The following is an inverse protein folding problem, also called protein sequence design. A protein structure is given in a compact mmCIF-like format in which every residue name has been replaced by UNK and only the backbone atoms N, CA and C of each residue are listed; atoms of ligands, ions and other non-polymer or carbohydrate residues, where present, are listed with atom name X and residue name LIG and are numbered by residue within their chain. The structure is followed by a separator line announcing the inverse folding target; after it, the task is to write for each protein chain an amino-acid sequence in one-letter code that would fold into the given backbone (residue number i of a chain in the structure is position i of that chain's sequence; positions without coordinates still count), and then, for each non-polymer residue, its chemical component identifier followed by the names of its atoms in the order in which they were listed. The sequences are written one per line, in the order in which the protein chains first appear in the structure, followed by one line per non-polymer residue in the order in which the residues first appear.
data_IF_818013819601
#
_entry.id   IF_818013819601
#
_cell.length_a   1.000
_cell.length_b   1.000
_cell.length_c   1.000
_cell.angle_alpha   90.00
_cell.angle_beta   90.00
_cell.angle_gamma   90.00
#
_symmetry.space_group_name_H-M   'P 1'
#
loop_
_entity.id
_entity.type
_entity.pdbx_description
1 polymer ?
#
# COMPACT_ATOMS: atom_id res chain seq x y z
N UNK A 1 8.01 0.75 -15.71
CA UNK A 1 7.22 1.31 -14.38
C UNK A 1 7.20 -0.19 -13.83
N UNK A 2 7.43 -0.41 -12.40
CA UNK A 2 7.56 -1.47 -11.33
C UNK A 2 6.35 -1.44 -10.02
N UNK A 3 5.92 -2.20 -9.92
CA UNK A 3 5.37 -2.76 -8.88
C UNK A 3 5.02 -3.48 -7.75
N UNK A 4 5.45 -3.45 -6.59
CA UNK A 4 5.54 -3.98 -5.28
C UNK A 4 3.94 -4.70 -5.06
N UNK A 5 3.87 -5.79 -4.92
CA UNK A 5 2.72 -6.10 -4.36
C UNK A 5 2.58 -6.83 -3.07
N UNK A 6 1.84 -6.35 -2.07
CA UNK A 6 1.60 -7.01 -0.76
C UNK A 6 0.42 -7.69 -0.39
N UNK A 7 0.24 -8.98 -0.17
CA UNK A 7 -0.56 -9.68 0.22
C UNK A 7 -1.17 -9.71 1.75
N UNK A 8 -1.97 -9.23 2.26
CA UNK A 8 -2.52 -9.33 3.81
C UNK A 8 -3.42 -10.06 3.75
N UNK A 9 -3.60 -11.50 4.86
CA UNK A 9 -4.59 -12.55 5.68
C UNK A 9 -5.07 -11.97 7.07
N UNK A 10 -6.66 -12.34 7.83
CA UNK A 10 -6.39 -12.25 9.06
C UNK A 10 -7.42 -11.00 9.17
N UNK A 11 -7.67 -9.93 8.37
CA UNK A 11 -8.64 -9.11 8.42
C UNK A 11 -9.85 -9.53 8.90
N UNK A 12 -10.86 -8.80 9.64
CA UNK A 12 -11.79 -8.94 9.88
C UNK A 12 -13.18 -8.89 8.60
N UNK A 13 -13.24 -9.93 8.02
CA UNK A 13 -14.20 -9.35 7.01
C UNK A 13 -15.42 -8.43 6.87
N UNK A 14 -15.63 -7.65 8.33
CA UNK A 14 -16.70 -7.13 8.78
C UNK A 14 -16.31 -5.60 8.87
N UNK A 15 -15.05 -5.13 8.79
CA UNK A 15 -14.06 -4.10 9.26
C UNK A 15 -13.13 -4.17 7.58
N UNK A 16 -13.57 -4.80 7.13
CA UNK A 16 -12.23 -4.70 5.70
C UNK A 16 -13.19 -2.89 4.68
N UNK A 17 -13.89 -2.94 4.76
CA UNK A 17 -14.43 -1.86 3.70
C UNK A 17 -13.74 -0.37 5.16
N UNK A 18 -13.96 -0.48 6.12
CA UNK A 18 -13.89 0.47 7.00
C UNK A 18 -12.40 0.86 7.06
N UNK A 19 -11.43 -0.13 6.91
CA UNK A 19 -9.86 -0.32 6.86
C UNK A 19 -9.39 0.46 5.43
N UNK A 20 -9.95 -0.22 4.21
CA UNK A 20 -9.78 0.41 2.78
C UNK A 20 -10.08 1.91 2.75
N UNK A 21 -11.08 2.19 3.64
CA UNK A 21 -11.22 3.80 3.38
C UNK A 21 -10.75 4.51 4.37
N UNK A 22 -10.25 4.31 5.40
CA UNK A 22 -9.35 4.69 6.31
C UNK A 22 -7.80 4.96 5.82
N UNK A 23 -7.45 3.51 4.51
CA UNK A 23 -6.21 3.48 4.02
C UNK A 23 -6.14 4.82 2.99
N UNK A 24 -7.61 4.88 2.03
CA UNK A 24 -7.76 6.00 1.18
C UNK A 24 -7.51 7.72 1.89
N UNK A 25 -7.94 7.76 2.85
CA UNK A 25 -7.85 8.77 3.90
C UNK A 25 -6.03 9.44 3.99
N UNK A 26 -5.18 8.38 4.58
CA UNK A 26 -4.40 8.02 4.42
C UNK A 26 -3.24 9.02 3.13
N UNK A 27 -3.90 7.66 2.17
CA UNK A 27 -3.17 8.36 1.30
C UNK A 27 -3.57 10.05 0.46
N UNK A 28 -4.47 10.09 0.65
CA UNK A 28 -5.08 11.67 0.58
C UNK A 28 -4.13 12.61 1.12
N UNK A 29 -3.76 12.29 2.75
CA UNK A 29 -3.85 13.26 3.75
C UNK A 29 -1.69 13.00 2.84
N UNK A 30 -0.79 12.27 2.59
CA UNK A 30 0.28 11.67 2.45
C UNK A 30 0.45 13.05 0.77
N UNK A 31 -0.64 12.55 0.03
CA UNK A 31 -0.37 13.40 -1.06
C UNK A 31 -0.79 14.66 -1.27
N UNK A 32 -1.59 15.15 -0.09
CA UNK A 32 -1.08 16.99 0.50
C UNK A 32 -0.57 17.29 1.13
N UNK A 33 0.72 16.45 1.34
CA UNK A 33 1.82 17.12 2.11
C UNK A 33 1.64 17.16 3.85
N UNK A 34 0.60 16.06 4.22
CA UNK A 34 0.31 16.50 5.72
C UNK A 34 0.53 14.78 5.84
N UNK A 35 1.63 14.45 6.39
CA UNK A 35 1.21 12.38 6.36
C UNK A 35 0.75 12.51 7.49
N UNK A 36 -0.20 11.14 7.91
CA UNK A 36 -0.61 10.92 8.77
C UNK A 36 -0.15 10.78 10.29
N UNK A 37 -0.61 11.02 11.28
CA UNK A 37 0.22 10.91 12.58
C UNK A 37 0.67 9.89 12.77
N UNK A 38 1.73 9.79 13.42
CA UNK A 38 2.65 8.50 13.38
C UNK A 38 3.43 8.51 12.39
N UNK A 39 3.75 8.87 11.59
CA UNK A 39 3.88 8.58 9.73
C UNK A 39 5.28 9.80 10.22
N UNK A 40 6.94 9.31 10.17
CA UNK A 40 7.58 10.74 9.60
C UNK A 40 7.49 11.53 8.47
N UNK A 41 7.87 13.09 8.70
CA UNK A 41 7.57 13.73 7.33
C UNK A 41 8.23 12.97 6.63
N UNK A 42 9.57 12.27 6.43
CA UNK A 42 10.40 12.06 5.45
C UNK A 42 9.53 10.33 4.65
N UNK A 43 8.89 10.05 5.45
CA UNK A 43 8.49 9.09 4.84
C UNK A 43 7.51 9.56 4.44
N UNK A 44 6.75 9.89 4.52
CA UNK A 44 5.36 10.54 3.61
C UNK A 44 6.00 11.50 2.43
N UNK A 45 7.28 12.19 1.98
CA UNK A 45 7.47 12.95 1.22
C UNK A 45 8.11 11.59 0.40
N UNK A 46 8.81 10.50 0.62
CA UNK A 46 9.23 9.78 -0.46
C UNK A 46 8.31 8.61 -0.73
N UNK A 47 7.35 8.63 -0.39
CA UNK A 47 5.59 7.64 -1.00
C UNK A 47 5.21 8.86 -1.77
N UNK A 48 5.08 10.61 -1.51
CA UNK A 48 4.59 10.93 -2.22
C UNK A 48 5.73 11.38 -3.82
N UNK A 49 7.04 11.14 -3.75
CA UNK A 49 7.84 11.80 -4.84
C UNK A 49 8.03 10.26 -5.24
N UNK A 50 7.76 9.27 -5.09
CA UNK A 50 8.39 8.13 -5.70
C UNK A 50 7.12 7.36 -6.12
N UNK A 51 5.87 7.47 -5.35
CA UNK A 51 4.73 6.48 -5.60
C UNK A 51 3.50 7.40 -7.00
N UNK A 52 3.73 6.06 -8.10
CA UNK A 52 2.59 6.79 -9.36
C UNK A 52 1.25 6.62 -8.70
N UNK A 53 0.61 5.59 -8.52
CA UNK A 53 -0.25 4.85 -8.09
C UNK A 53 -0.28 3.63 -7.09
N UNK A 54 -1.55 3.55 -6.44
CA UNK A 54 -1.74 2.84 -5.37
C UNK A 54 -3.01 2.01 -5.81
N UNK A 55 -3.47 0.36 -5.72
CA UNK A 55 -4.72 -0.34 -6.47
C UNK A 55 -4.68 -1.41 -5.08
N UNK A 56 -5.91 -0.96 -4.47
CA UNK A 56 -5.65 -2.01 -3.54
C UNK A 56 -6.93 -2.88 -4.01
N UNK A 57 -7.01 -4.66 -3.67
CA UNK A 57 -8.21 -5.64 -4.08
C UNK A 57 -8.52 -6.18 -2.41
N UNK A 58 -10.06 -6.70 -2.55
CA UNK A 58 -10.01 -7.43 -1.55
C UNK A 58 -11.08 -8.32 -1.42
N UNK A 59 -10.96 -9.45 -0.77
CA UNK A 59 -12.10 -10.29 -0.68
C UNK A 59 -13.11 -10.46 0.48
N UNK A 60 -14.41 -10.03 0.36
CA UNK A 60 -15.00 -9.84 1.54
C UNK A 60 -15.38 -11.26 1.97
N UNK A 61 -15.26 -11.94 1.38
CA UNK A 61 -15.51 -13.68 2.16
C UNK A 61 -14.26 -14.13 3.14
N UNK A 62 -13.05 -14.16 2.72
CA UNK A 62 -11.97 -14.44 3.81
C UNK A 62 -11.14 -13.13 4.37
N UNK A 63 -11.39 -12.18 4.13
CA UNK A 63 -10.38 -10.75 5.02
C UNK A 63 -9.07 -11.04 4.09
N UNK A 64 -9.25 -11.41 2.80
CA UNK A 64 -7.49 -11.02 2.22
C UNK A 64 -7.54 -9.79 1.45
N UNK A 65 -6.63 -9.09 1.44
CA UNK A 65 -6.47 -7.87 0.68
C UNK A 65 -5.05 -8.31 0.41
N UNK A 66 -5.02 -7.51 -1.15
CA UNK A 66 -4.32 -7.04 -2.07
C UNK A 66 -3.77 -5.88 -2.35
N UNK A 67 -2.08 -5.24 -2.15
CA UNK A 67 -1.85 -3.63 -2.09
C UNK A 67 -1.15 -3.59 -3.60
N UNK A 68 -1.39 -3.43 -4.65
CA UNK A 68 -0.32 -2.59 -5.76
C UNK A 68 0.41 -1.74 -5.47
N UNK A 69 1.79 -1.48 -5.69
CA UNK A 69 2.02 0.50 -5.73
C UNK A 69 3.16 0.48 -6.37
N UNK A 70 2.88 0.89 -7.46
CA UNK A 70 3.34 1.49 -8.55
C UNK A 70 4.49 2.38 -8.94
N UNK A 71 5.40 1.94 -9.11
CA UNK A 71 6.63 3.32 -8.82
C UNK A 71 7.49 3.49 -10.70
N UNK A 72 7.50 4.72 -10.65
CA UNK A 72 8.20 4.59 -12.21
C UNK A 72 9.40 4.12 -12.47
N UNK A 73 10.24 3.72 -11.66
CA UNK A 73 12.04 3.37 -11.58
C UNK A 73 11.84 2.14 -10.68
N UNK A 74 13.12 1.74 -10.69
CA UNK A 74 13.33 0.26 -9.90
C UNK A 74 14.11 0.94 -8.20
N UNK A 75 14.85 1.67 -8.67
CA UNK A 75 15.48 2.27 -7.55
C UNK A 75 14.05 2.98 -6.57
N UNK A 76 13.50 3.81 -7.32
CA UNK A 76 12.07 4.50 -6.32
C UNK A 76 11.14 3.11 -5.24
N UNK A 77 11.70 1.91 -6.43
CA UNK A 77 10.42 0.48 -5.54
C UNK A 77 11.35 0.32 -4.62
N UNK A 78 12.58 0.63 -4.77
CA UNK A 78 13.14 0.02 -3.44
C UNK A 78 13.26 0.71 -2.38
N UNK A 79 13.24 2.29 -2.65
CA UNK A 79 13.15 3.21 -1.36
C UNK A 79 11.70 2.94 -0.85
N UNK A 80 10.56 2.75 -1.64
CA UNK A 80 9.20 2.42 -1.15
C UNK A 80 9.41 0.88 -0.45
N UNK A 81 9.54 0.04 -0.82
CA UNK A 81 9.60 -1.05 -0.34
C UNK A 81 10.06 -1.08 1.08
N UNK A 82 11.58 -0.68 1.02
CA UNK A 82 12.12 -0.32 2.44
C UNK A 82 11.23 0.31 3.89
N UNK A 83 10.61 1.43 3.42
CA UNK A 83 9.75 2.28 4.09
C UNK A 83 8.52 1.10 4.57
N UNK A 84 7.68 0.51 2.88
CA UNK A 84 6.67 0.17 3.99
C UNK A 84 7.14 -1.58 4.51
N UNK A 85 7.84 -2.10 4.07
CA UNK A 85 8.44 -3.09 4.83
C UNK A 85 8.52 -2.74 6.39
N UNK A 86 9.25 -1.77 6.62
CA UNK A 86 9.60 -1.44 8.18
C UNK A 86 8.10 -1.70 8.66
N UNK A 87 7.04 -0.82 8.17
CA UNK A 87 5.60 -0.72 8.47
C UNK A 87 4.89 -1.41 8.98
N UNK A 88 4.49 -1.81 10.05
CA UNK A 88 3.36 -2.99 10.91
C UNK A 88 2.05 -2.31 10.15
N UNK A 89 1.02 -3.46 10.19
CA UNK A 89 -0.53 -2.62 10.23
C UNK A 89 -0.58 -2.49 11.98
N UNK A 90 -1.35 -1.17 11.90
CA UNK A 90 -1.25 -0.26 12.80
C UNK A 90 -2.69 -0.85 14.18
N UNK A 91 -3.04 -1.94 14.06
CA UNK A 91 -3.87 -2.44 15.21
C UNK A 91 -4.38 -4.05 14.93
N UNK A 92 -4.38 -4.53 16.39
CA UNK A 92 -4.87 -6.26 15.90
C UNK A 92 -6.30 -5.59 15.22
N UNK A 93 -6.69 -7.23 14.26
CA UNK A 93 -7.51 -7.11 13.32
C UNK A 93 -7.01 -6.64 12.17
N UNK A 94 -6.37 -5.86 11.79
CA UNK A 94 -5.97 -5.45 10.16
C UNK A 94 -5.23 -6.43 9.60
N UNK A 95 -5.16 -7.60 10.11
CA UNK A 95 -4.41 -8.29 9.35
C UNK A 95 -2.86 -8.44 9.08
N UNK A 96 -2.27 -9.41 8.51
CA UNK A 96 -0.97 -9.52 8.56
C UNK A 96 -0.27 -9.65 7.39
N UNK A 97 0.88 -9.33 7.14
CA UNK A 97 1.65 -9.43 5.61
C UNK A 97 2.00 -10.52 5.50
N UNK A 98 1.58 -11.31 4.88
CA UNK A 98 1.77 -12.71 4.32
C UNK A 98 2.95 -12.98 2.98
N UNK A 99 2.93 -12.07 2.22
CA UNK A 99 3.66 -12.40 1.04
C UNK A 99 4.20 -10.66 0.65
N UNK A 100 5.12 -10.22 0.02
CA UNK A 100 5.65 -9.35 -0.93
C UNK A 100 6.16 -9.71 -1.77
N UNK A 101 5.69 -9.18 -3.11
CA UNK A 101 6.81 -9.36 -4.55
C UNK A 101 7.01 -8.02 -4.96
N UNK A 102 7.97 -8.27 -6.53
CA UNK A 102 8.70 -7.11 -7.16
C UNK A 102 8.25 -7.65 -8.41
N UNK A 103 7.26 -6.50 -9.20
CA UNK A 103 7.32 -7.48 -10.53
C UNK A 103 7.85 -6.09 -11.55
N UNK A 104 8.01 -6.31 -13.01
CA UNK A 104 8.01 -4.86 -13.96
C UNK A 104 7.00 -5.60 -14.69
N UNK A 105 6.27 -4.03 -14.50
CA UNK A 105 4.71 -3.69 -15.85
C UNK A 105 5.36 -4.07 -17.01
N UNK A 106 4.89 -4.79 -17.82
CA UNK A 106 5.03 -4.89 -19.03
C UNK A 106 4.07 -4.85 -20.26
N UNK A 107 2.89 -4.86 -19.42
CA UNK A 107 1.65 -4.25 -20.43
C UNK A 107 0.59 -3.65 -19.19
N UNK A 108 0.14 -2.70 -20.16
CA UNK A 108 -1.00 -2.05 -19.01
C UNK A 108 -1.48 -1.09 -20.69
N UNK A 109 -2.70 -1.95 -20.83
CA UNK A 109 -3.65 -1.75 -21.82
C UNK A 109 -5.18 -1.73 -21.43
N UNK A 110 -6.16 -0.70 -22.20
CA UNK A 110 -7.25 -0.53 -22.06
C UNK A 110 -8.11 -1.45 -22.68
N UNK A 111 -9.10 -2.24 -22.65
CA UNK A 111 -9.87 -3.19 -23.89
C UNK A 111 -11.38 -2.05 -24.22
#
# INVERSE_FOLDING_TARGET
MFVRFARFEGTDPATLDDRVERMRQEIESVKAGNPPEGMPPEAGEVLRSSVVRVLTVVDHSDGTEGSAVFCATEEDLKRVDELLSAMSPPSAGDGHRVDVAHYEVVMDVEV
#
